data_IF_096036570046
#
_entry.id   IF_096036570046
#
_cell.length_a   1.000
_cell.length_b   1.000
_cell.length_c   1.000
_cell.angle_alpha   90.00
_cell.angle_beta   90.00
_cell.angle_gamma   90.00
#
_symmetry.space_group_name_H-M   'P 1'
#
loop_
_entity.id
_entity.type
_entity.pdbx_description
1 polymer ?
#
# COMPACT_ATOMS: atom_id res chain seq x y z
N UNK A 1 0.74 -2.52 9.03
CA UNK A 1 -0.19 -1.45 8.65
C UNK A 1 0.83 -1.17 7.25
N UNK A 2 -0.57 -1.72 6.59
CA UNK A 2 -0.27 -0.93 4.95
C UNK A 2 -1.01 0.38 4.21
N UNK A 3 -0.58 1.13 3.57
CA UNK A 3 -1.66 2.30 2.79
C UNK A 3 -1.08 1.82 1.28
N UNK A 4 -2.20 2.19 0.30
CA UNK A 4 -2.55 2.00 -0.83
C UNK A 4 -1.56 3.07 -1.96
N UNK A 5 -0.95 2.32 -2.64
CA UNK A 5 -0.39 3.56 -3.40
C UNK A 5 -0.12 3.54 -4.92
N UNK A 6 -1.50 3.01 -5.86
CA UNK A 6 -1.19 2.50 -7.24
C UNK A 6 -0.42 3.65 -7.80
N UNK A 7 0.95 2.87 -8.62
CA UNK A 7 2.25 4.16 -8.79
C UNK A 7 1.24 4.40 -10.13
N UNK A 8 0.89 3.58 -10.46
CA UNK A 8 -0.08 4.13 -12.01
C UNK A 8 -1.01 5.01 -11.95
N UNK A 9 -1.26 5.13 -10.93
CA UNK A 9 -2.75 6.00 -10.48
C UNK A 9 -3.73 5.66 -10.21
N UNK A 10 -5.12 6.31 -10.36
CA UNK A 10 -6.61 6.06 -9.65
C UNK A 10 -7.00 5.56 -11.59
N UNK A 11 -7.55 4.77 -11.31
CA UNK A 11 -8.45 3.55 -12.32
C UNK A 11 -7.73 2.80 -13.20
N UNK A 12 -6.23 2.70 -12.52
CA UNK A 12 -5.54 1.64 -13.56
C UNK A 12 -6.08 0.50 -12.67
N UNK A 13 -5.23 -0.86 -13.80
CA UNK A 13 -5.84 -2.24 -13.37
C UNK A 13 -4.80 -2.25 -11.85
N UNK A 14 -3.71 -1.58 -11.23
CA UNK A 14 -3.33 -1.89 -9.99
C UNK A 14 -4.34 -1.13 -9.01
N UNK A 15 -4.86 -0.05 -9.31
CA UNK A 15 -5.85 0.34 -8.58
C UNK A 15 -7.14 -0.37 -8.15
N UNK A 16 -7.71 -0.96 -9.46
CA UNK A 16 -8.25 -1.81 -9.09
C UNK A 16 -8.40 -3.09 -8.34
N UNK A 17 -7.41 -3.34 -8.36
CA UNK A 17 -6.69 -4.39 -7.55
C UNK A 17 -6.55 -4.22 -5.98
N UNK A 18 -6.16 -2.91 -5.80
CA UNK A 18 -6.05 -2.79 -4.34
C UNK A 18 -7.56 -2.01 -4.08
N UNK A 19 -8.15 -1.82 -4.47
CA UNK A 19 -9.68 -0.99 -4.50
C UNK A 19 -10.35 -2.11 -3.94
N UNK A 20 -10.12 -3.64 -5.10
CA UNK A 20 -10.33 -5.05 -4.43
C UNK A 20 -10.53 -5.47 -2.76
N UNK A 21 -8.69 -5.60 -2.95
CA UNK A 21 -8.13 -5.98 -1.40
C UNK A 21 -8.90 -5.39 0.08
N UNK A 22 -8.99 -4.26 -0.58
CA UNK A 22 -9.58 -3.01 0.64
C UNK A 22 -11.01 -3.15 0.64
N UNK A 23 -11.61 -3.78 0.35
CA UNK A 23 -12.85 -4.24 -0.21
C UNK A 23 -13.83 -5.34 0.63
N UNK A 24 -12.66 -6.54 0.76
CA UNK A 24 -12.39 -7.30 0.74
C UNK A 24 -12.78 -7.35 2.53
N UNK A 25 -13.43 -8.44 2.98
CA UNK A 25 -14.01 -8.95 4.69
C UNK A 25 -12.64 -8.92 5.17
N UNK A 26 -11.70 -9.41 4.57
CA UNK A 26 -10.62 -9.89 4.95
C UNK A 26 -9.05 -9.22 4.33
N UNK A 27 -8.85 -8.12 4.42
CA UNK A 27 -8.07 -7.07 3.57
C UNK A 27 -6.35 -7.74 3.79
N UNK A 28 -5.87 -8.27 5.06
CA UNK A 28 -5.02 -9.12 5.55
C UNK A 28 -4.76 -10.49 3.93
N UNK A 29 -5.89 -11.63 4.34
CA UNK A 29 -5.87 -12.39 3.30
C UNK A 29 -6.00 -12.04 1.62
N UNK A 30 -6.49 -11.07 1.19
CA UNK A 30 -6.74 -10.64 0.29
C UNK A 30 -5.19 -10.20 -0.08
N UNK A 31 -4.70 -9.24 0.50
CA UNK A 31 -3.61 -8.66 0.00
C UNK A 31 -2.30 -9.98 0.08
N UNK A 32 -2.48 -10.44 0.55
CA UNK A 32 -1.45 -11.86 0.54
C UNK A 32 -1.73 -12.95 -1.36
N UNK A 33 -2.98 -12.71 -1.35
CA UNK A 33 -3.64 -13.54 -2.37
C UNK A 33 -2.67 -12.56 -3.06
N UNK A 34 -2.87 -11.79 -3.81
CA UNK A 34 -2.91 -10.61 -4.67
C UNK A 34 -0.73 -10.72 -4.63
N UNK A 35 -0.26 -10.56 -3.65
CA UNK A 35 0.67 -11.55 -3.86
C UNK A 35 1.81 -11.94 -4.48
N UNK A 36 0.66 -13.40 -4.11
CA UNK A 36 1.00 -14.82 -4.52
C UNK A 36 0.70 -14.62 -5.84
N UNK A 37 -0.06 -14.11 -6.64
CA UNK A 37 -0.13 -13.98 -7.98
C UNK A 37 -1.30 -14.69 -7.91
N UNK A 38 -2.33 -14.71 -6.83
CA UNK A 38 -3.31 -15.60 -6.98
C UNK A 38 -4.28 -14.74 -7.06
N UNK A 39 -5.73 -15.25 -7.88
CA UNK A 39 -7.24 -14.52 -8.58
C UNK A 39 -7.52 -14.02 -7.18
N UNK A 40 -8.33 -13.28 -6.90
CA UNK A 40 -9.37 -12.86 -5.91
C UNK A 40 -10.57 -12.36 -6.87
N UNK A 41 -11.44 -12.83 -5.79
CA UNK A 41 -13.43 -12.29 -6.85
C UNK A 41 -13.45 -10.65 -6.85
N UNK A 42 -13.55 -9.86 -7.59
CA UNK A 42 -13.20 -8.41 -8.16
C UNK A 42 -14.69 -7.65 -7.06
N UNK A 43 -14.53 -7.61 -5.65
CA UNK A 43 -15.33 -6.76 -5.24
C UNK A 43 -15.20 -5.09 -5.04
N UNK A 44 -16.19 -4.37 -5.00
CA UNK A 44 -15.98 -2.94 -5.27
C UNK A 44 -17.09 -2.36 -4.08
N UNK A 45 -16.41 -1.54 -3.15
CA UNK A 45 -17.52 -1.10 -2.11
C UNK A 45 -17.15 0.91 -2.16
N UNK A 46 -18.04 1.66 -1.50
CA UNK A 46 -18.00 2.70 -1.42
C UNK A 46 -16.73 3.37 -0.77
N UNK A 47 -16.78 2.38 0.54
CA UNK A 47 -15.98 3.24 1.73
C UNK A 47 -14.49 2.49 1.49
N UNK A 48 -14.15 2.32 0.19
CA UNK A 48 -12.67 1.78 0.06
C UNK A 48 -11.85 2.86 0.15
N UNK A 49 -10.55 2.82 0.59
CA UNK A 49 -9.62 4.31 1.74
C UNK A 49 -8.69 4.65 0.44
N UNK A 50 -8.54 3.84 -0.72
CA UNK A 50 -7.09 3.67 -1.93
C UNK A 50 -7.24 4.97 -2.45
N UNK A 51 -7.62 5.80 -2.69
CA UNK A 51 -7.78 7.64 -3.61
C UNK A 51 -7.50 8.17 -2.58
N UNK A 52 -8.13 8.18 -1.32
CA UNK A 52 -7.64 8.73 -0.08
C UNK A 52 -5.96 8.57 0.46
N UNK A 53 -5.59 6.91 0.34
CA UNK A 53 -4.12 6.78 0.50
C UNK A 53 -3.14 7.42 -0.27
N UNK A 54 -3.33 7.34 -1.92
CA UNK A 54 -2.89 7.64 -2.14
C UNK A 54 -2.70 9.59 -2.67
N UNK A 55 -3.78 10.07 -2.51
CA UNK A 55 -3.55 11.59 -2.16
C UNK A 55 -2.64 11.78 -1.10
N UNK A 56 -3.30 11.39 -0.01
CA UNK A 56 -2.15 11.42 1.10
C UNK A 56 -0.56 10.85 1.27
N UNK A 57 -0.46 9.80 0.24
CA UNK A 57 0.84 9.80 -0.33
C UNK A 57 1.67 10.59 -1.16
N UNK A 58 1.16 11.61 -2.10
CA UNK A 58 1.30 12.36 -2.75
C UNK A 58 1.58 13.58 -2.28
N UNK A 59 0.78 13.86 -1.25
CA UNK A 59 0.43 15.42 -0.50
C UNK A 59 2.46 15.02 0.47
N UNK A 60 2.71 13.66 0.92
CA UNK A 60 3.72 13.62 1.59
C UNK A 60 5.22 13.06 1.24
N UNK A 61 4.66 13.56 -0.20
CA UNK A 61 5.92 13.53 -1.26
C UNK A 61 6.30 12.13 -1.56
N UNK A 62 5.95 10.84 -1.52
CA UNK A 62 5.87 9.64 -2.23
C UNK A 62 5.95 9.63 -3.61
N UNK A 63 7.17 9.53 -4.00
CA UNK A 63 7.40 8.83 -5.40
C UNK A 63 7.73 7.85 -5.93
N UNK A 64 7.70 6.78 -5.22
CA UNK A 64 7.85 5.87 -5.23
C UNK A 64 7.69 4.48 -4.02
N UNK A 65 7.66 3.35 -4.26
CA UNK A 65 7.30 1.96 -3.44
C UNK A 65 8.32 0.81 -3.34
N UNK A 66 8.36 0.48 -2.23
CA UNK A 66 7.81 0.43 -1.37
C UNK A 66 8.50 2.05 -0.44
N UNK A 67 7.35 2.65 0.12
CA UNK A 67 7.86 3.65 0.96
C UNK A 67 7.38 3.58 2.66
N UNK A 68 8.18 4.07 3.37
CA UNK A 68 8.16 3.66 5.01
C UNK A 68 7.75 4.93 5.50
N UNK A 69 6.71 5.31 6.56
CA UNK A 69 7.09 6.03 7.45
C UNK A 69 7.19 5.88 8.92
N UNK A 70 8.44 5.54 9.72
CA UNK A 70 8.62 5.97 11.15
C UNK A 70 7.32 6.17 12.16
N UNK A 71 6.85 6.02 13.17
CA UNK A 71 6.59 6.55 14.16
C UNK A 71 6.26 7.79 14.66
N UNK A 72 7.95 8.44 14.55
CA UNK A 72 8.46 9.60 14.52
C UNK A 72 7.57 10.72 12.71
N UNK A 73 7.09 9.95 11.79
CA UNK A 73 6.91 10.47 11.01
C UNK A 73 7.79 10.66 9.48
N UNK A 74 8.93 10.12 9.98
CA UNK A 74 10.30 10.14 9.16
C UNK A 74 9.94 9.01 7.84
N UNK A 75 10.32 9.44 6.28
CA UNK A 75 9.56 8.88 5.14
C UNK A 75 11.27 8.12 5.29
N UNK A 76 11.03 6.98 4.79
CA UNK A 76 12.56 5.89 4.62
C UNK A 76 12.28 5.72 3.03
N UNK A 77 12.67 6.12 2.04
CA UNK A 77 12.33 5.65 0.80
C UNK A 77 12.71 4.33 0.54
N UNK A 78 12.13 3.66 -0.19
CA UNK A 78 12.74 2.31 -1.45
C UNK A 78 12.24 0.69 -0.11
N UNK A 79 12.94 -0.20 -0.94
CA UNK A 79 13.28 -0.94 -0.19
C UNK A 79 14.09 -1.14 1.38
N UNK A 80 14.28 -1.47 2.07
CA UNK A 80 15.57 -2.08 3.08
C UNK A 80 14.90 -3.97 3.31
N UNK A 81 15.99 -4.43 3.73
CA UNK A 81 15.88 -5.55 3.92
C UNK A 81 15.58 -5.63 5.86
N UNK A 82 15.18 -6.48 6.42
CA UNK A 82 14.51 -6.34 7.77
C UNK A 82 15.42 -5.91 8.40
N UNK A 83 17.04 -6.43 8.66
CA UNK A 83 18.12 -6.04 9.36
C UNK A 83 18.51 -4.67 9.13
N UNK A 84 18.52 -3.79 7.66
CA UNK A 84 18.64 -2.59 7.45
C UNK A 84 17.61 -1.87 7.88
N UNK A 85 16.23 -2.43 7.91
CA UNK A 85 15.49 -1.30 8.70
C UNK A 85 15.35 -1.44 9.86
N UNK A 86 15.51 -2.34 10.52
CA UNK A 86 15.65 -2.68 12.13
C UNK A 86 16.68 -1.16 12.20
N UNK A 87 17.91 -1.70 11.83
CA UNK A 87 19.26 -0.60 11.69
C UNK A 87 18.91 0.77 11.59
N UNK A 88 17.55 1.24 10.59
CA UNK A 88 17.55 2.55 10.35
C UNK A 88 16.28 3.21 11.34
N UNK A 89 15.63 2.71 11.77
CA UNK A 89 14.17 2.56 12.94
C UNK A 89 14.94 3.22 14.83
N UNK A 90 16.01 2.48 14.70
CA UNK A 90 16.58 2.33 16.09
C UNK A 90 18.07 4.12 15.75
N UNK A 91 18.15 4.21 15.20
CA UNK A 91 18.85 6.03 14.92
C UNK A 91 18.01 6.57 14.77
#
# INVERSE_FOLDING_TARGET
NYAAFPRSGLGTDSFTKMVNAWCSDNTKLSLTRLKNNKEVDVNFCDNQPVSKHYAIGKKLGVTGTPAIFSTEGILIPGYLSPEDLLTKLKS
#
